data_IF_999604918560
#
_entry.id   IF_999604918560
#
_cell.length_a   1.000
_cell.length_b   1.000
_cell.length_c   1.000
_cell.angle_alpha   90.00
_cell.angle_beta   90.00
_cell.angle_gamma   90.00
#
_symmetry.space_group_name_H-M   'P 1'
#
loop_
_entity.id
_entity.type
_entity.pdbx_description
1 polymer ?
#
# COMPACT_ATOMS: atom_id res chain seq x y z
N UNK A 1 12.97 -7.48 1.52
CA UNK A 1 12.85 -7.04 0.75
C UNK A 1 11.79 -5.74 0.67
N UNK A 2 10.25 -5.68 1.75
CA UNK A 2 10.05 -4.78 1.62
C UNK A 2 10.42 -3.39 2.04
N UNK A 3 11.77 -3.33 3.19
CA UNK A 3 12.76 -2.49 3.22
C UNK A 3 13.25 -1.37 1.58
N UNK A 4 13.49 -2.57 0.94
CA UNK A 4 14.26 -1.93 -0.68
C UNK A 4 12.84 -1.67 -1.04
N UNK A 5 11.97 -2.24 -1.12
CA UNK A 5 10.93 -1.46 -2.14
C UNK A 5 10.41 -0.64 -1.60
N UNK A 6 10.25 0.13 -0.20
CA UNK A 6 9.72 1.08 0.21
C UNK A 6 10.94 2.21 -0.65
N UNK A 7 12.07 2.17 -0.13
CA UNK A 7 13.17 2.97 -0.65
C UNK A 7 13.11 3.42 -2.43
N UNK A 8 13.39 2.21 -2.94
CA UNK A 8 13.71 2.23 -4.29
C UNK A 8 12.09 2.99 -5.13
N UNK A 9 10.79 2.54 -4.82
CA UNK A 9 9.40 2.87 -4.89
C UNK A 9 9.78 4.82 -4.80
N UNK A 10 10.38 5.04 -3.46
CA UNK A 10 10.46 6.50 -3.48
C UNK A 10 11.94 7.72 -4.54
N UNK A 11 12.60 6.77 -4.20
CA UNK A 11 13.63 7.19 -5.07
C UNK A 11 12.93 7.06 -6.92
N UNK A 12 12.27 6.15 -7.04
CA UNK A 12 11.64 5.74 -8.59
C UNK A 12 10.51 7.46 -8.60
N UNK A 13 10.05 7.65 -7.59
CA UNK A 13 8.85 9.08 -7.99
C UNK A 13 9.71 10.31 -8.14
N UNK A 14 10.80 10.75 -7.58
CA UNK A 14 11.57 11.47 -7.70
C UNK A 14 11.83 11.10 -9.06
N UNK A 15 12.68 10.25 -9.68
CA UNK A 15 13.19 9.79 -11.26
C UNK A 15 12.58 10.10 -11.85
N UNK A 16 10.99 9.62 -11.98
CA UNK A 16 10.20 9.64 -12.54
C UNK A 16 9.84 11.43 -13.20
N UNK A 17 10.06 12.51 -12.28
CA UNK A 17 9.68 13.73 -11.99
C UNK A 17 10.33 14.41 -13.45
N UNK A 18 11.46 13.97 -14.01
CA UNK A 18 12.47 14.79 -14.78
C UNK A 18 13.11 13.67 -15.69
N UNK A 19 12.88 14.03 -16.66
CA UNK A 19 13.79 13.03 -18.01
C UNK A 19 14.68 12.59 -18.21
N UNK A 20 15.57 13.94 -17.68
CA UNK A 20 17.41 13.44 -17.53
C UNK A 20 17.58 12.41 -15.92
N UNK A 21 17.19 12.19 -15.28
CA UNK A 21 17.25 11.37 -14.10
C UNK A 21 17.21 9.40 -15.08
N UNK A 22 16.37 9.48 -15.70
CA UNK A 22 16.27 8.06 -16.70
C UNK A 22 15.71 8.56 -17.81
N UNK A 23 16.65 9.08 -18.72
CA UNK A 23 16.57 9.20 -20.36
C UNK A 23 16.15 7.84 -21.54
N UNK A 24 16.72 6.40 -20.77
CA UNK A 24 15.86 5.14 -21.71
C UNK A 24 14.59 5.13 -21.39
N UNK A 25 14.05 5.40 -21.01
CA UNK A 25 12.32 5.70 -20.67
C UNK A 25 11.62 6.60 -21.31
N UNK A 26 12.71 7.69 -21.71
CA UNK A 26 12.27 8.94 -22.97
C UNK A 26 12.53 8.20 -24.40
N UNK A 27 13.09 6.98 -24.71
CA UNK A 27 13.74 6.47 -25.69
C UNK A 27 13.04 5.38 -26.02
N UNK A 28 11.93 4.96 -24.74
CA UNK A 28 10.92 3.64 -24.76
C UNK A 28 9.79 4.64 -25.07
N UNK A 29 9.38 5.98 -25.12
CA UNK A 29 8.14 6.44 -25.36
C UNK A 29 7.14 6.96 -24.33
N UNK A 30 7.89 7.01 -23.08
CA UNK A 30 7.15 7.43 -21.68
C UNK A 30 7.68 8.67 -21.66
N UNK A 31 6.81 9.66 -21.10
CA UNK A 31 6.72 11.20 -20.99
C UNK A 31 6.99 10.96 -19.27
N UNK A 32 7.80 12.13 -18.57
CA UNK A 32 7.67 12.24 -16.92
C UNK A 32 6.62 12.41 -16.80
N UNK A 33 6.76 12.15 -15.67
CA UNK A 33 5.44 11.99 -14.70
C UNK A 33 5.80 12.20 -13.34
N UNK A 34 4.43 13.20 -12.90
CA UNK A 34 5.11 13.85 -11.46
C UNK A 34 3.97 12.98 -10.13
N UNK A 35 4.15 11.86 -9.95
CA UNK A 35 3.46 11.34 -8.73
C UNK A 35 2.91 12.83 -7.40
N UNK A 36 1.95 13.00 -7.08
CA UNK A 36 1.26 14.41 -6.03
C UNK A 36 1.40 13.52 -4.94
N UNK A 37 0.81 11.82 -4.45
CA UNK A 37 1.27 11.68 -3.45
C UNK A 37 1.95 10.06 -3.33
N UNK A 38 2.70 9.88 -1.88
CA UNK A 38 3.47 8.78 -1.07
C UNK A 38 2.40 8.45 -0.46
N UNK A 39 1.90 6.72 -0.27
CA UNK A 39 1.09 6.37 0.56
C UNK A 39 1.79 4.92 1.41
N UNK A 40 1.88 4.79 1.94
CA UNK A 40 2.91 3.77 2.85
C UNK A 40 2.27 3.01 3.75
N UNK A 41 1.99 1.86 3.22
CA UNK A 41 1.38 0.82 4.31
C UNK A 41 1.96 0.81 5.25
N UNK A 42 1.80 -0.20 6.45
CA UNK A 42 1.66 -0.68 7.88
C UNK A 42 2.90 0.73 8.32
N UNK A 43 2.86 1.80 8.11
CA UNK A 43 3.55 2.21 8.85
C UNK A 43 3.26 2.33 10.45
N UNK A 44 4.07 2.82 11.40
CA UNK A 44 4.49 3.07 12.89
C UNK A 44 3.41 4.46 13.15
N UNK A 45 3.30 5.06 12.65
CA UNK A 45 2.58 6.50 12.65
C UNK A 45 1.55 7.20 11.84
N UNK A 46 0.79 6.35 11.61
CA UNK A 46 -0.66 6.71 10.70
C UNK A 46 -1.26 7.68 10.29
N UNK A 47 -1.49 8.46 9.59
CA UNK A 47 -2.01 10.01 9.42
C UNK A 47 -3.05 9.62 8.23
N UNK A 48 -3.29 8.53 7.45
CA UNK A 48 -4.57 8.11 6.34
C UNK A 48 -5.33 7.04 6.89
N UNK A 49 -6.88 7.33 7.28
CA UNK A 49 -7.21 5.88 7.49
C UNK A 49 -8.32 5.81 6.49
N UNK A 50 -8.72 4.62 5.83
CA UNK A 50 -9.00 4.08 4.72
C UNK A 50 -10.67 3.35 5.15
N UNK A 51 -11.94 3.77 5.24
CA UNK A 51 -12.76 2.98 5.05
C UNK A 51 -13.06 1.74 4.55
N UNK A 52 -12.82 0.50 4.59
CA UNK A 52 -13.23 -0.76 4.05
C UNK A 52 -14.03 -1.12 4.22
N UNK A 53 -15.30 -1.02 5.51
CA UNK A 53 -16.06 -2.09 5.77
C UNK A 53 -17.09 -2.32 4.10
N UNK A 54 -17.15 -1.83 3.76
CA UNK A 54 -18.21 -2.30 2.15
C UNK A 54 -17.32 -3.27 1.20
N UNK A 55 -15.82 -3.23 1.44
CA UNK A 55 -15.00 -3.70 1.10
C UNK A 55 -13.92 -5.01 1.74
N UNK A 56 -14.13 -5.28 2.97
CA UNK A 56 -13.35 -6.09 3.48
C UNK A 56 -14.04 -7.34 2.91
N UNK A 57 -14.79 -7.76 2.35
CA UNK A 57 -15.12 -9.12 2.04
C UNK A 57 -14.30 -9.60 0.74
N UNK A 58 -14.33 -8.45 -0.10
CA UNK A 58 -13.58 -8.64 -1.23
C UNK A 58 -11.90 -8.93 -1.22
N UNK A 59 -11.70 -8.13 -0.07
CA UNK A 59 -9.92 -8.04 0.40
C UNK A 59 -9.83 -9.46 0.85
N UNK A 60 -10.50 -10.07 2.05
CA UNK A 60 -10.54 -11.52 2.32
C UNK A 60 -10.76 -12.59 0.76
N UNK A 61 -11.43 -12.54 -0.20
CA UNK A 61 -11.01 -13.14 -1.18
C UNK A 61 -10.29 -13.49 -1.94
N UNK A 62 -9.54 -11.79 -2.41
CA UNK A 62 -8.19 -11.53 -2.87
C UNK A 62 -7.78 -12.17 -2.27
N UNK A 63 -7.08 -11.91 -0.70
CA UNK A 63 -6.26 -12.82 0.04
C UNK A 63 -5.94 -14.34 -0.05
N UNK A 64 -6.95 -15.05 0.13
CA UNK A 64 -7.65 -16.17 -0.47
C UNK A 64 -6.95 -16.74 -1.49
N UNK A 65 -6.90 -16.36 -2.57
CA UNK A 65 -6.11 -16.40 -3.78
C UNK A 65 -4.81 -17.08 -3.89
N UNK A 66 -4.28 -16.53 -2.57
CA UNK A 66 -2.26 -16.56 -2.37
C UNK A 66 -2.15 -18.20 -1.87
N UNK A 67 -3.16 -19.11 -2.14
CA UNK A 67 -3.13 -20.31 -1.57
C UNK A 67 -2.05 -21.37 -0.88
N UNK A 68 -0.25 -21.45 -1.92
CA UNK A 68 0.41 -21.69 -0.83
C UNK A 68 0.65 -20.59 0.08
N UNK A 69 0.58 -19.49 0.45
CA UNK A 69 1.11 -18.77 1.85
C UNK A 69 -0.25 -19.29 2.66
N UNK A 70 -1.27 -19.28 2.26
CA UNK A 70 -2.80 -19.33 2.95
C UNK A 70 -2.97 -20.75 3.89
N UNK A 71 -2.03 -21.77 3.00
CA UNK A 71 -2.64 -22.97 3.84
C UNK A 71 -1.73 -23.50 4.67
N UNK A 72 -0.51 -22.21 5.13
CA UNK A 72 0.36 -22.82 5.92
C UNK A 72 0.26 -21.75 7.01
N UNK A 73 -0.83 -20.84 6.96
CA UNK A 73 -1.43 -19.92 7.71
C UNK A 73 -2.81 -19.79 8.65
N UNK A 74 -2.92 -20.88 9.09
CA UNK A 74 -4.11 -21.09 10.41
C UNK A 74 -4.67 -19.63 10.67
N UNK A 75 -5.69 -19.65 10.58
CA UNK A 75 -6.12 -18.77 11.00
C UNK A 75 -6.43 -16.72 10.29
N UNK A 76 -5.37 -16.88 9.15
CA UNK A 76 -5.18 -15.82 8.75
C UNK A 76 -6.27 -14.85 8.63
N UNK A 77 -7.54 -15.37 8.34
CA UNK A 77 -8.84 -14.29 8.23
C UNK A 77 -9.13 -13.72 9.31
N UNK A 78 -9.09 -14.37 10.14
CA UNK A 78 -9.47 -13.87 11.74
C UNK A 78 -8.17 -12.56 12.42
N UNK A 79 -7.07 -12.70 11.64
CA UNK A 79 -5.79 -11.82 12.08
C UNK A 79 -6.15 -11.18 11.10
N UNK A 80 -6.78 -10.80 9.81
CA UNK A 80 -6.87 -10.07 9.06
C UNK A 80 -7.96 -9.37 9.31
N UNK A 81 -9.16 -9.21 9.93
CA UNK A 81 -10.49 -8.92 10.57
C UNK A 81 -9.85 -8.17 11.65
N UNK A 82 -8.82 -8.42 12.78
CA UNK A 82 -8.57 -8.23 13.78
C UNK A 82 -7.71 -6.82 13.25
N UNK A 83 -6.54 -7.04 12.90
CA UNK A 83 -6.15 -5.70 11.87
C UNK A 83 -7.17 -4.87 11.53
N UNK A 84 -7.98 -5.11 10.54
CA UNK A 84 -8.88 -3.94 10.15
C UNK A 84 -9.59 -3.03 11.17
N UNK A 85 -10.24 -4.13 12.26
CA UNK A 85 -10.30 -3.44 13.43
C UNK A 85 -9.63 -2.59 14.40
N UNK A 86 -9.07 -3.38 14.56
CA UNK A 86 -7.42 -2.47 15.27
C UNK A 86 -7.07 -1.44 14.54
N UNK A 87 -6.89 -1.01 13.53
CA UNK A 87 -7.01 -0.11 12.25
C UNK A 87 -8.54 0.71 12.82
N UNK A 88 -9.74 0.27 12.59
CA UNK A 88 -10.76 1.23 12.66
C UNK A 88 -11.16 1.84 14.03
N UNK A 89 -10.59 1.03 14.68
CA UNK A 89 -10.62 1.78 16.41
C UNK A 89 -9.80 3.23 16.43
N UNK A 90 -8.98 3.19 15.85
CA UNK A 90 -7.91 4.70 15.62
C UNK A 90 -8.63 5.74 14.98
N UNK A 91 -9.43 5.31 14.03
CA UNK A 91 -10.28 6.56 13.53
C UNK A 91 -11.89 6.51 13.47
N UNK A 92 -12.01 5.76 14.59
CA UNK A 92 -13.81 5.47 14.70
C UNK A 92 -14.80 5.14 14.05
N UNK A 93 -13.92 3.93 12.97
CA UNK A 93 -14.32 3.16 11.68
C UNK A 93 -14.80 1.32 12.14
N UNK A 94 -15.54 0.85 11.71
CA UNK A 94 -15.54 -0.57 12.16
C UNK A 94 -14.38 -1.40 11.64
N UNK A 95 -13.94 -1.08 10.45
CA UNK A 95 -12.84 -1.16 9.67
C UNK A 95 -11.90 -0.47 8.89
N UNK A 96 -10.33 -0.54 9.27
CA UNK A 96 -10.05 0.82 7.97
C UNK A 96 -8.45 -0.23 7.74
N UNK A 97 -8.30 0.46 6.26
CA UNK A 97 -6.49 0.26 6.42
C UNK A 97 -6.04 1.34 6.54
N UNK A 98 -4.41 1.81 6.46
CA UNK A 98 -3.75 2.73 7.55
C UNK A 98 -2.48 2.76 6.42
N UNK A 99 -2.86 4.04 6.32
CA UNK A 99 -1.32 4.21 5.27
C UNK A 99 -0.73 5.89 6.43
N UNK A 100 0.76 5.88 6.21
CA UNK A 100 1.46 7.20 5.92
C UNK A 100 1.33 7.78 4.98
N UNK A 101 0.81 9.33 4.49
CA UNK A 101 0.64 10.03 3.20
C UNK A 101 1.86 11.06 3.55
N UNK A 102 2.52 11.36 2.38
CA UNK A 102 3.10 12.24 1.74
C UNK A 102 2.95 12.60 0.58
N UNK A 103 2.85 14.36 0.60
CA UNK A 103 2.44 15.08 -0.38
C UNK A 103 3.55 15.27 -0.75
N UNK A 104 4.18 15.63 -2.53
CA UNK A 104 5.19 15.67 -2.84
C UNK A 104 5.19 17.29 -3.81
#
# INVERSE_FOLDING_TARGET
>A
DHRAVGFTTSDAVVASRDHLFLPAQTYAGFDAHSPREIHFTFPENPDLFVDIAETLDKKLEAIEQHKSQIEIHPNWKERMIGMAIEFGKKANLQYAEIFKKVVL
#
